data_IF_883891565890
#
_entry.id   IF_883891565890
#
_cell.length_a   1.000
_cell.length_b   1.000
_cell.length_c   1.000
_cell.angle_alpha   90.00
_cell.angle_beta   90.00
_cell.angle_gamma   90.00
#
_symmetry.space_group_name_H-M   'P 1'
#
loop_
_entity.id
_entity.type
_entity.pdbx_description
1 polymer ?
#
# COMPACT_ATOMS: atom_id res chain seq x y z
N UNK A 1 -8.49 -12.62 -27.12
CA UNK A 1 -7.88 -12.34 -25.76
C UNK A 1 -9.63 -12.08 -24.85
N UNK A 2 -9.13 -12.80 -23.83
CA UNK A 2 -9.86 -11.93 -23.15
C UNK A 2 -9.46 -10.67 -22.09
N UNK A 3 -9.89 -9.61 -22.59
CA UNK A 3 -10.10 -7.45 -22.14
C UNK A 3 -10.08 -8.32 -20.51
N UNK A 4 -8.84 -7.95 -19.64
CA UNK A 4 -9.22 -7.67 -18.33
C UNK A 4 -9.98 -6.48 -17.96
N UNK A 5 -10.78 -7.10 -17.32
CA UNK A 5 -11.95 -6.22 -16.73
C UNK A 5 -11.06 -5.49 -15.57
N UNK A 6 -10.13 -4.63 -15.38
CA UNK A 6 -9.80 -4.54 -13.93
C UNK A 6 -10.98 -2.99 -13.77
N UNK A 7 -11.01 -3.52 -12.35
CA UNK A 7 -11.65 -3.02 -11.76
C UNK A 7 -11.00 -1.52 -10.97
N UNK A 8 -9.90 -2.35 -10.25
CA UNK A 8 -8.65 -1.59 -9.59
C UNK A 8 -7.62 -2.03 -10.09
N UNK A 9 -6.54 -0.88 -10.02
CA UNK A 9 -5.46 -0.76 -10.11
C UNK A 9 -4.25 -0.25 -9.22
N UNK A 10 -3.70 -1.11 -8.68
CA UNK A 10 -2.98 -0.25 -6.84
C UNK A 10 -1.77 -0.05 -7.81
N UNK A 11 -1.00 1.30 -7.67
CA UNK A 11 0.18 1.75 -8.10
C UNK A 11 1.18 2.03 -7.08
N UNK A 12 1.99 1.68 -6.54
CA UNK A 12 3.78 2.55 -5.98
C UNK A 12 4.39 2.75 -6.74
N UNK A 13 4.69 3.82 -6.44
CA UNK A 13 5.98 4.56 -6.91
C UNK A 13 5.80 4.72 -8.42
N UNK A 14 4.59 5.53 -8.35
CA UNK A 14 4.37 6.76 -9.15
C UNK A 14 5.20 7.50 -10.10
N UNK A 15 6.13 8.21 -9.33
CA UNK A 15 7.13 9.08 -9.61
C UNK A 15 6.09 10.72 -9.84
N UNK A 16 5.13 10.71 -9.61
CA UNK A 16 4.35 12.16 -9.85
C UNK A 16 4.49 12.90 -8.72
N UNK A 17 4.06 14.06 -9.70
CA UNK A 17 4.24 15.36 -8.66
C UNK A 17 3.06 16.19 -8.71
N UNK A 18 2.84 16.96 -7.83
CA UNK A 18 2.00 18.02 -8.17
C UNK A 18 1.93 19.21 -9.30
N UNK A 19 3.10 19.25 -10.38
CA UNK A 19 3.05 19.55 -11.63
C UNK A 19 2.17 18.35 -12.37
N UNK A 20 1.86 17.08 -12.03
CA UNK A 20 1.30 16.34 -12.99
C UNK A 20 -0.33 17.24 -13.17
N UNK A 21 -0.83 17.55 -14.08
CA UNK A 21 -2.68 17.35 -13.21
C UNK A 21 -3.31 16.07 -13.17
N UNK A 22 -4.28 16.53 -12.39
CA UNK A 22 -5.03 15.26 -12.41
C UNK A 22 -5.55 14.48 -13.17
N UNK A 23 -6.22 15.40 -14.50
CA UNK A 23 -6.82 15.12 -15.83
C UNK A 23 -5.78 14.08 -16.46
N UNK A 24 -4.70 13.94 -16.55
CA UNK A 24 -3.95 13.42 -17.38
C UNK A 24 -3.62 11.60 -16.79
N UNK A 25 -4.19 12.06 -15.19
CA UNK A 25 -4.69 10.56 -14.41
C UNK A 25 -6.19 10.19 -14.65
N UNK A 26 -6.99 10.65 -15.58
CA UNK A 26 -8.46 10.31 -15.28
C UNK A 26 -8.86 9.92 -16.76
N UNK A 27 -9.87 9.05 -17.07
CA UNK A 27 -10.78 9.25 -18.68
C UNK A 27 -12.31 9.15 -18.14
N UNK A 28 -12.89 8.92 -19.52
CA UNK A 28 -14.33 8.39 -19.26
C UNK A 28 -14.63 7.58 -18.45
N UNK A 29 -14.10 6.52 -18.52
CA UNK A 29 -14.18 5.07 -17.66
C UNK A 29 -13.32 5.13 -16.25
N UNK A 30 -11.98 5.74 -16.22
CA UNK A 30 -11.39 5.70 -14.91
C UNK A 30 -11.34 6.84 -14.37
N UNK A 31 -11.36 7.24 -12.47
CA UNK A 31 -11.30 7.74 -12.06
C UNK A 31 -9.54 7.47 -10.96
N UNK A 32 -8.70 8.68 -10.51
CA UNK A 32 -7.35 8.40 -10.26
C UNK A 32 -7.36 9.08 -8.58
N UNK A 33 -7.06 8.43 -7.33
CA UNK A 33 -7.44 8.66 -6.38
C UNK A 33 -5.48 8.61 -6.29
N UNK A 34 -4.57 9.54 -5.78
CA UNK A 34 -2.82 9.36 -5.37
C UNK A 34 -2.48 10.31 -4.20
N UNK A 35 -1.82 9.80 -4.45
CA UNK A 35 -0.72 10.20 -2.94
C UNK A 35 0.79 10.75 -3.37
N UNK A 36 0.96 11.97 -3.87
CA UNK A 36 2.21 12.60 -4.40
C UNK A 36 2.83 12.56 -3.78
N UNK A 37 4.55 11.88 -3.23
CA UNK A 37 5.84 12.69 -2.77
C UNK A 37 5.84 13.84 -2.06
N UNK A 38 5.66 14.17 -0.70
CA UNK A 38 5.48 15.18 -0.20
C UNK A 38 7.03 16.11 -0.44
N UNK A 39 6.94 17.09 -0.78
CA UNK A 39 8.55 18.32 -0.48
C UNK A 39 8.88 17.93 1.02
N UNK A 40 8.48 17.49 1.94
CA UNK A 40 9.25 17.56 3.35
C UNK A 40 9.53 16.12 3.37
N UNK A 41 9.87 15.16 2.87
CA UNK A 41 10.73 13.91 2.42
C UNK A 41 12.20 13.97 1.92
N UNK A 42 12.97 13.53 2.87
CA UNK A 42 14.29 13.64 2.88
C UNK A 42 14.97 13.48 1.35
N UNK A 43 14.32 12.46 0.63
CA UNK A 43 14.52 11.94 -0.70
C UNK A 43 13.60 12.69 -2.08
N UNK A 44 14.26 13.41 -2.44
CA UNK A 44 13.46 13.94 -3.65
C UNK A 44 13.03 13.44 -4.43
N UNK A 45 13.13 12.48 -5.01
CA UNK A 45 12.99 11.75 -6.23
C UNK A 45 12.28 10.12 -5.72
N UNK A 46 11.52 10.04 -6.98
CA UNK A 46 10.73 8.35 -6.60
C UNK A 46 9.64 8.44 -5.59
N UNK A 47 9.10 7.51 -5.11
CA UNK A 47 8.18 7.15 -4.31
C UNK A 47 6.86 7.22 -4.96
N UNK A 48 5.56 7.87 -4.22
CA UNK A 48 3.82 8.19 -5.08
C UNK A 48 3.25 7.13 -4.39
N UNK A 49 1.87 7.08 -4.67
CA UNK A 49 0.86 6.12 -4.74
C UNK A 49 -0.03 6.48 -5.39
N UNK A 50 -0.65 5.35 -6.75
CA UNK A 50 -2.07 5.95 -6.96
C UNK A 50 -2.88 4.46 -6.64
N UNK A 51 -4.32 4.61 -6.69
CA UNK A 51 -5.31 3.79 -7.41
C UNK A 51 -6.00 4.54 -8.11
N UNK A 52 -5.89 3.48 -9.64
CA UNK A 52 -6.76 3.59 -10.85
C UNK A 52 -8.59 2.92 -10.80
N UNK A 53 -9.40 3.55 -10.34
CA UNK A 53 -10.85 2.37 -10.43
C UNK A 53 -11.57 3.06 -11.34
N UNK A 54 -12.69 1.92 -11.73
CA UNK A 54 -13.66 2.36 -12.87
C UNK A 54 -14.23 3.58 -11.95
N UNK A 55 -15.16 4.32 -12.80
CA UNK A 55 -15.92 5.50 -11.79
C UNK A 55 -17.55 5.43 -11.80
N UNK A 56 -17.83 4.25 -12.31
CA UNK A 56 -18.55 3.21 -11.55
C UNK A 56 -18.75 2.72 -10.30
N UNK A 57 -17.75 2.66 -9.92
CA UNK A 57 -17.27 2.10 -8.57
C UNK A 57 -17.30 3.03 -7.43
N UNK A 58 -18.19 3.19 -6.22
CA UNK A 58 -18.08 3.88 -5.43
C UNK A 58 -17.18 4.05 -4.14
N UNK A 59 -16.14 4.73 -4.68
CA UNK A 59 -14.53 4.81 -4.04
C UNK A 59 -14.59 6.45 -3.17
N UNK A 60 -14.29 6.13 -2.01
CA UNK A 60 -14.44 7.57 -1.30
C UNK A 60 -12.74 7.74 -0.44
N UNK A 61 -11.95 9.12 -1.09
CA UNK A 61 -10.55 8.71 -0.45
C UNK A 61 -11.01 9.34 1.37
N UNK A 62 -10.07 8.71 1.76
CA UNK A 62 -9.78 8.53 3.54
C UNK A 62 -8.81 9.66 3.94
N UNK A 63 -8.99 10.81 4.76
CA UNK A 63 -7.42 11.46 5.17
C UNK A 63 -7.00 11.33 6.16
N UNK A 64 -5.58 11.38 5.71
CA UNK A 64 -4.64 11.12 6.39
C UNK A 64 -3.87 12.49 6.94
N UNK A 65 -3.33 12.35 8.48
CA UNK A 65 -3.07 13.41 8.97
C UNK A 65 -1.70 13.90 8.47
N UNK A 66 -1.27 15.01 7.37
CA UNK A 66 0.08 15.01 7.31
C UNK A 66 0.65 14.97 8.05
N UNK A 67 1.04 15.15 9.29
CA UNK A 67 1.78 15.01 10.89
C UNK A 67 2.19 14.06 10.91
N UNK A 68 1.54 12.62 11.12
CA UNK A 68 1.86 11.33 10.72
C UNK A 68 2.84 10.96 9.40
N UNK A 69 2.63 11.41 8.76
CA UNK A 69 3.84 11.42 7.52
C UNK A 69 5.30 11.71 7.70
N UNK A 70 5.24 12.93 8.57
CA UNK A 70 6.88 13.11 9.25
C UNK A 70 7.18 12.51 9.81
N UNK A 71 6.16 11.30 10.64
CA UNK A 71 6.97 10.28 11.33
C UNK A 71 7.97 9.21 10.78
N UNK A 72 7.26 9.12 9.65
CA UNK A 72 7.74 7.54 9.18
C UNK A 72 8.28 7.93 7.93
N UNK A 73 7.92 8.76 7.21
CA UNK A 73 8.07 9.28 5.58
C UNK A 73 7.66 8.37 4.74
N UNK A 74 6.21 7.53 4.65
CA UNK A 74 6.35 6.21 3.93
C UNK A 74 5.08 6.75 3.24
N UNK A 75 4.52 6.53 2.07
CA UNK A 75 3.40 6.87 1.49
C UNK A 75 2.11 5.43 1.88
N UNK A 76 1.18 6.60 1.91
CA UNK A 76 0.29 5.59 2.58
C UNK A 76 -1.47 6.81 1.96
N UNK A 77 -2.23 5.95 0.96
CA UNK A 77 -3.03 6.20 0.50
C UNK A 77 -4.83 5.20 0.93
N UNK A 78 -5.92 5.89 1.59
CA UNK A 78 -6.54 5.14 2.34
C UNK A 78 -7.72 5.34 1.58
N UNK A 79 -8.58 4.56 1.00
CA UNK A 79 -10.03 4.76 0.13
C UNK A 79 -10.95 3.87 0.85
N UNK A 80 -12.40 4.32 1.28
CA UNK A 80 -13.13 3.26 1.75
C UNK A 80 -13.94 3.23 0.31
N UNK A 81 -14.57 1.63 0.09
CA UNK A 81 -15.26 1.45 -0.61
C UNK A 81 -16.81 1.35 -0.30
N UNK A 82 -17.42 2.11 -0.18
CA UNK A 82 -18.73 2.44 0.50
C UNK A 82 -19.73 1.08 0.71
N UNK A 83 -20.23 1.06 -0.76
CA UNK A 83 -20.99 -0.36 -0.48
C UNK A 83 -20.93 -1.49 0.33
N UNK A 84 -19.42 -2.11 0.09
CA UNK A 84 -18.93 -3.44 0.79
C UNK A 84 -18.55 -2.74 1.99
N UNK A 85 -18.10 -1.30 2.77
CA UNK A 85 -18.04 -0.91 3.76
C UNK A 85 -16.40 -1.53 3.97
N UNK A 86 -15.28 -1.71 2.83
CA UNK A 86 -14.42 -1.93 2.64
C UNK A 86 -13.17 -0.94 2.88
N UNK A 87 -12.16 -0.67 3.47
CA UNK A 87 -11.07 0.38 3.74
C UNK A 87 -9.81 -0.12 2.66
N UNK A 88 -9.59 0.08 2.16
CA UNK A 88 -8.51 -0.27 1.50
C UNK A 88 -7.58 0.68 1.35
N UNK A 89 -6.45 0.17 1.98
CA UNK A 89 -4.73 1.04 2.30
C UNK A 89 -3.51 0.93 1.52
N UNK A 90 -3.27 1.37 0.66
CA UNK A 90 -2.33 1.40 -0.47
C UNK A 90 -0.90 1.86 0.40
N UNK A 91 0.02 1.17 0.85
CA UNK A 91 1.08 1.61 1.60
C UNK A 91 2.51 1.12 0.50
N UNK A 92 3.69 2.46 0.32
CA UNK A 92 4.54 2.74 -0.35
C UNK A 92 5.68 2.51 0.96
N UNK A 93 6.23 1.56 1.57
CA UNK A 93 7.36 2.20 2.39
C UNK A 93 8.79 1.74 1.70
N UNK A 94 9.05 3.18 2.06
CA UNK A 94 10.93 2.94 0.75
C UNK A 94 12.02 2.33 1.43
N UNK A 95 12.64 1.33 1.12
CA UNK A 95 13.63 0.34 1.42
C UNK A 95 14.75 0.64 2.12
N UNK A 96 15.21 2.67 2.37
CA UNK A 96 15.74 2.88 3.45
C UNK A 96 15.12 3.52 4.69
N UNK A 97 13.85 2.93 4.77
CA UNK A 97 12.92 3.65 6.11
C UNK A 97 13.73 2.90 7.40
N UNK A 98 13.88 3.69 8.52
CA UNK A 98 14.80 3.06 9.78
C UNK A 98 13.51 2.35 10.35
N UNK A 99 14.00 1.49 11.64
CA UNK A 99 13.04 0.31 12.39
C UNK A 99 12.43 1.79 12.91
N UNK A 100 12.89 2.53 13.52
CA UNK A 100 11.83 3.41 14.48
C UNK A 100 10.88 3.90 13.43
N UNK A 101 11.28 4.50 11.99
CA UNK A 101 9.91 4.50 11.12
C UNK A 101 9.03 3.92 11.17
N UNK A 102 9.57 2.30 10.57
CA UNK A 102 8.87 1.49 10.37
C UNK A 102 7.70 1.28 11.67
N UNK A 103 8.15 1.46 12.88
CA UNK A 103 7.28 1.27 14.01
C UNK A 103 6.11 2.47 13.71
N UNK A 104 6.09 3.71 13.83
CA UNK A 104 5.76 4.90 13.66
C UNK A 104 4.59 4.68 11.96
N UNK A 105 4.71 4.24 11.14
CA UNK A 105 3.97 3.64 10.37
C UNK A 105 3.09 2.93 10.80
N UNK A 106 3.72 1.96 11.49
CA UNK A 106 2.72 0.45 12.01
C UNK A 106 1.49 1.51 13.15
N UNK A 107 2.12 2.18 13.78
CA UNK A 107 1.17 2.66 15.32
C UNK A 107 -0.01 3.58 13.82
N UNK A 108 0.53 4.54 12.94
CA UNK A 108 -0.65 4.69 11.66
C UNK A 108 -1.70 3.68 11.44
N UNK A 109 -0.69 2.97 10.88
CA UNK A 109 -1.74 1.41 10.10
C UNK A 109 -2.47 1.16 11.15
N UNK A 110 -2.32 1.18 12.52
CA UNK A 110 -3.05 0.37 13.49
C UNK A 110 -4.12 1.53 13.77
N UNK A 111 -3.77 2.69 14.20
CA UNK A 111 -4.78 3.75 13.99
C UNK A 111 -6.31 3.65 12.86
N UNK A 112 -5.71 3.28 11.41
CA UNK A 112 -6.35 3.13 10.65
C UNK A 112 -7.43 1.91 10.47
N UNK A 113 -6.85 0.83 11.50
CA UNK A 113 -7.67 -0.73 11.67
C UNK A 113 -8.65 -0.53 12.92
N UNK A 114 -8.33 0.57 13.45
CA UNK A 114 -9.17 0.50 15.01
C UNK A 114 -10.63 1.32 14.67
N UNK A 115 -10.94 0.90 13.53
CA UNK A 115 -12.77 1.13 13.16
C UNK A 115 -13.33 0.51 12.98
N UNK A 116 -14.93 0.46 13.71
CA UNK A 116 -15.52 -0.71 14.13
C UNK A 116 -15.98 -0.35 12.70
N UNK A 117 -16.99 -1.52 11.91
CA UNK A 117 -17.56 -2.22 10.94
C UNK A 117 -17.14 -1.68 9.69
N UNK A 118 -15.74 -1.90 10.09
CA UNK A 118 -15.01 -1.74 8.47
C UNK A 118 -14.24 -3.06 8.30
N UNK A 119 -14.50 -3.93 6.93
CA UNK A 119 -13.17 -4.61 6.61
C UNK A 119 -12.07 -3.68 6.30
N UNK A 120 -11.10 -4.71 6.10
CA UNK A 120 -9.81 -3.89 5.86
C UNK A 120 -9.21 -5.09 4.27
N UNK A 121 -8.25 -3.72 3.78
CA UNK A 121 -7.51 -4.69 2.62
C UNK A 121 -6.55 -3.66 2.49
N UNK A 122 -5.31 -4.26 3.06
CA UNK A 122 -3.40 -3.61 3.36
C UNK A 122 -3.06 -4.12 1.94
N UNK A 123 -2.97 -3.08 1.33
CA UNK A 123 -1.92 -3.90 0.09
C UNK A 123 -0.85 -3.04 -0.40
N UNK A 124 0.02 -2.84 -1.44
CA UNK A 124 1.29 -2.58 -1.87
C UNK A 124 2.67 -2.53 -1.36
N UNK A 125 3.86 -2.04 -1.09
CA UNK A 125 5.51 -2.48 -1.48
C UNK A 125 5.36 -1.89 0.03
N UNK A 126 6.09 -3.05 0.87
CA UNK A 126 6.76 -2.74 2.37
C UNK A 126 8.63 -2.74 2.32
N UNK A 127 8.91 -3.19 0.89
CA UNK A 127 10.11 -2.63 1.20
C UNK A 127 10.90 -3.77 2.33
N UNK A 128 10.05 -4.53 2.77
CA UNK A 128 11.10 -5.49 3.84
C UNK A 128 11.92 -6.86 2.90
N UNK A 129 13.27 -6.67 3.15
CA UNK A 129 14.12 -7.50 2.38
C UNK A 129 14.22 -8.48 3.63
N UNK A 130 14.48 -8.65 4.61
CA UNK A 130 14.93 -9.95 5.59
C UNK A 130 13.05 -11.00 5.25
N UNK A 131 12.38 -10.38 5.04
CA UNK A 131 10.73 -11.40 5.08
C UNK A 131 10.67 -12.08 3.96
N UNK A 132 10.53 -13.56 4.28
CA UNK A 132 10.27 -14.18 3.41
C UNK A 132 8.30 -14.60 3.64
N UNK A 133 7.93 -13.76 2.54
CA UNK A 133 6.31 -13.82 2.47
C UNK A 133 5.56 -15.35 2.02
N UNK A 134 5.49 -15.74 2.61
CA UNK A 134 5.19 -17.12 2.42
C UNK A 134 3.20 -17.24 2.80
N UNK A 135 2.30 -17.61 2.24
CA UNK A 135 1.35 -17.76 2.76
C UNK A 135 0.72 -18.07 4.65
N UNK A 136 1.04 -19.25 4.56
CA UNK A 136 1.44 -20.10 6.12
C UNK A 136 2.25 -19.92 6.63
N UNK A 137 3.78 -19.06 6.30
CA UNK A 137 4.85 -19.35 7.17
C UNK A 137 5.39 -17.80 7.16
N UNK A 138 5.64 -17.18 8.28
CA UNK A 138 6.19 -15.83 8.36
C UNK A 138 7.44 -16.36 8.86
N UNK A 139 8.57 -17.27 8.61
CA UNK A 139 10.14 -17.71 8.81
C UNK A 139 10.92 -16.01 8.44
N UNK A 140 11.71 -15.54 9.76
CA UNK A 140 12.45 -14.52 10.04
C UNK A 140 11.65 -13.40 9.96
N UNK A 141 10.11 -13.41 10.22
CA UNK A 141 9.65 -12.18 10.10
C UNK A 141 9.63 -11.55 11.39
N UNK A 142 10.16 -10.50 11.47
CA UNK A 142 10.32 -9.64 12.98
C UNK A 142 9.02 -9.57 14.07
N UNK A 143 9.34 -9.71 15.26
CA UNK A 143 8.18 -10.70 15.94
C UNK A 143 7.17 -9.57 16.11
N UNK A 144 7.03 -8.21 15.89
CA UNK A 144 6.26 -7.01 15.77
C UNK A 144 5.21 -6.88 15.05
N UNK A 145 5.51 -7.67 13.42
CA UNK A 145 4.70 -7.83 12.54
C UNK A 145 3.64 -8.76 12.40
N UNK A 146 3.77 -10.10 12.80
CA UNK A 146 3.45 -10.96 13.21
C UNK A 146 2.34 -10.87 14.55
N UNK A 147 2.89 -10.32 15.54
CA UNK A 147 1.70 -10.01 16.37
C UNK A 147 0.87 -9.08 16.36
N UNK A 148 1.33 -8.05 15.22
CA UNK A 148 0.46 -6.89 14.69
C UNK A 148 -0.55 -7.81 13.64
N UNK A 149 -0.29 -8.54 13.08
CA UNK A 149 -0.73 -9.51 11.79
C UNK A 149 -2.09 -10.08 12.24
N UNK A 150 -1.52 -10.60 13.62
CA UNK A 150 -2.26 -11.70 14.28
C UNK A 150 -3.72 -10.52 15.00
N UNK A 151 -3.02 -9.74 15.73
CA UNK A 151 -3.98 -8.74 16.19
C UNK A 151 -5.03 -8.21 15.69
N UNK A 152 -4.95 -8.06 14.14
CA UNK A 152 -5.86 -7.87 12.99
C UNK A 152 -6.43 -8.95 12.49
N UNK A 153 -6.47 -10.29 12.62
CA UNK A 153 -6.61 -11.16 11.65
C UNK A 153 -6.30 -10.90 10.80
N UNK A 154 -4.84 -10.21 9.97
CA UNK A 154 -4.16 -10.40 9.19
C UNK A 154 -4.10 -11.69 8.28
N UNK A 155 -4.42 -11.88 7.02
CA UNK A 155 -4.32 -13.00 6.51
C UNK A 155 -3.49 -12.85 5.04
N UNK A 156 -2.15 -12.98 4.55
CA UNK A 156 -1.11 -12.91 3.47
C UNK A 156 -1.86 -13.64 2.48
N UNK A 157 -1.91 -13.16 1.43
CA UNK A 157 -2.55 -13.47 0.44
C UNK A 157 -1.84 -13.30 -0.91
N UNK A 158 -0.55 -13.25 -0.83
CA UNK A 158 0.63 -13.48 -1.90
C UNK A 158 1.11 -14.60 -1.72
N UNK A 159 0.52 -15.56 -3.03
CA UNK A 159 1.49 -16.54 -2.64
C UNK A 159 2.81 -17.25 -3.72
N UNK A 160 3.22 -15.90 -4.29
CA UNK A 160 4.07 -16.00 -5.80
C UNK A 160 5.38 -14.63 -5.65
N UNK A 161 6.23 -14.74 -5.64
CA UNK A 161 7.51 -13.83 -6.37
C UNK A 161 7.05 -12.88 -6.91
N UNK A 162 6.79 -11.38 -6.56
CA UNK A 162 6.51 -10.13 -6.81
C UNK A 162 7.27 -9.69 -7.64
N UNK A 163 9.04 -9.95 -7.25
CA UNK A 163 10.11 -8.95 -7.73
C UNK A 163 11.00 -10.13 -8.27
N UNK A 164 11.88 -9.66 -9.75
CA UNK A 164 12.84 -10.47 -10.40
C UNK A 164 14.28 -9.92 -9.55
N UNK A 165 15.19 -10.77 -9.42
CA UNK A 165 16.67 -9.98 -9.22
C UNK A 165 17.06 -9.90 -9.99
N UNK A 166 18.15 -8.42 -9.79
CA UNK A 166 18.98 -7.82 -11.47
C UNK A 166 19.53 -9.50 -12.01
N UNK A 167 19.93 -10.05 -11.19
CA UNK A 167 20.63 -11.04 -12.28
C UNK A 167 19.77 -12.55 -12.64
N UNK A 168 18.39 -12.02 -12.87
CA UNK A 168 17.23 -13.04 -13.90
C UNK A 168 17.36 -14.50 -13.01
N UNK A 169 18.35 -14.99 -12.17
CA UNK A 169 17.95 -16.09 -11.55
C UNK A 169 17.26 -16.43 -10.87
N UNK A 170 17.11 -15.83 -9.65
CA UNK A 170 16.36 -16.08 -8.69
C UNK A 170 14.87 -15.05 -8.20
N UNK A 171 13.72 -15.69 -8.53
CA UNK A 171 12.18 -15.24 -8.07
C UNK A 171 12.57 -15.12 -6.52
N UNK A 172 12.79 -13.74 -6.08
CA UNK A 172 12.06 -13.54 -4.57
C UNK A 172 10.95 -13.03 -4.54
N UNK A 173 9.81 -13.78 -3.20
CA UNK A 173 8.55 -13.11 -2.69
C UNK A 173 9.20 -12.58 -1.92
N UNK A 174 9.42 -11.07 -2.19
CA UNK A 174 9.17 -9.69 -1.78
C UNK A 174 8.50 -8.69 -2.63
N UNK A 175 7.24 -8.12 -1.77
CA UNK A 175 7.06 -7.19 -1.33
C UNK A 175 5.34 -6.62 -1.36
N UNK A 176 4.62 -7.33 -1.99
CA UNK A 176 2.79 -6.98 -2.21
C UNK A 176 2.47 -7.60 -1.02
N UNK A 177 1.49 -6.87 -0.52
CA UNK A 177 0.76 -7.38 0.76
C UNK A 177 -0.83 -7.45 0.27
N UNK A 178 -1.79 -8.59 0.39
CA UNK A 178 -3.26 -8.33 0.33
C UNK A 178 -3.38 -9.05 1.44
N UNK A 179 -3.73 -7.85 2.44
CA UNK A 179 -4.35 -8.16 3.67
C UNK A 179 -5.80 -8.26 4.02
N UNK A 180 -7.09 -9.51 3.89
CA UNK A 180 -8.35 -9.53 4.45
C UNK A 180 -8.54 -10.10 5.29
N UNK A 181 -9.73 -9.03 6.24
CA UNK A 181 -10.79 -9.34 6.58
C UNK A 181 -12.08 -8.71 6.34
#
# INVERSE_FOLDING_TARGET
MAANHIDFLFVTETFFSSTIPDSLCTNETFACLRSDRSDSHPKKRGGGTAVFYKKSIDLSPVQISPTDYLKHFCEVLVCDHRPSKTRIILVYRPPSTSASQTLELFKSLTALLDISDYHFVILGDFNFPAIHWLPDLLPDSPEFLVDWMTSFHLSQLVTFPTRTSRLGKKKIPRSTFLLQH
#
